data_IF_577469210730
#
_entry.id   IF_577469210730
#
_cell.length_a   1.000
_cell.length_b   1.000
_cell.length_c   1.000
_cell.angle_alpha   90.00
_cell.angle_beta   90.00
_cell.angle_gamma   90.00
#
_symmetry.space_group_name_H-M   'P 1'
#
loop_
_entity.id
_entity.type
_entity.pdbx_description
1 polymer ?
#
# COMPACT_ATOMS: atom_id res chain seq x y z
N UNK A 1 2.01 -1.78 -16.08
CA UNK A 1 2.80 -1.75 -14.57
C UNK A 1 2.78 -2.92 -13.78
N UNK A 2 4.16 -3.10 -13.57
CA UNK A 2 4.54 -4.44 -12.42
C UNK A 2 3.91 -4.25 -10.97
N UNK A 3 2.61 -5.07 -10.78
CA UNK A 3 1.64 -5.07 -9.82
C UNK A 3 2.75 -5.75 -8.73
N UNK A 4 2.55 -5.07 -7.12
CA UNK A 4 3.29 -6.39 -6.60
C UNK A 4 2.11 -7.29 -6.00
N UNK A 5 2.35 -8.48 -6.01
CA UNK A 5 1.69 -9.79 -5.44
C UNK A 5 1.90 -9.98 -4.23
N UNK A 6 0.99 -9.08 -3.41
CA UNK A 6 0.67 -9.20 -1.98
C UNK A 6 -0.03 -10.79 -1.42
N UNK A 7 0.05 -11.61 -0.51
CA UNK A 7 -0.94 -12.50 -0.22
C UNK A 7 -2.11 -11.79 0.49
N UNK A 8 -2.63 -12.73 0.20
CA UNK A 8 -4.31 -12.15 0.76
C UNK A 8 -4.03 -12.34 2.87
N UNK A 9 -4.90 -11.77 3.04
CA UNK A 9 -4.36 -11.63 4.20
C UNK A 9 -3.45 -10.50 4.71
N UNK A 10 -2.52 -10.40 3.80
CA UNK A 10 -1.66 -8.96 4.54
C UNK A 10 -2.48 -7.49 4.49
N UNK A 11 -1.75 -7.32 5.75
CA UNK A 11 -2.55 -6.09 6.56
C UNK A 11 -2.05 -4.57 5.46
N UNK A 12 -2.92 -3.25 5.06
CA UNK A 12 -2.17 -2.72 4.04
C UNK A 12 -2.18 -0.97 5.45
N UNK A 13 -1.63 0.08 5.37
CA UNK A 13 -1.41 1.17 6.16
C UNK A 13 -1.12 2.47 5.04
N UNK A 14 -1.57 3.25 4.90
CA UNK A 14 -1.20 4.66 4.50
C UNK A 14 -0.45 5.56 5.83
N UNK A 15 0.51 5.89 5.57
CA UNK A 15 0.63 7.26 6.35
C UNK A 15 1.38 8.20 5.75
N UNK A 16 0.77 9.47 5.50
CA UNK A 16 0.64 10.77 4.48
C UNK A 16 0.34 12.06 5.15
N UNK A 17 1.45 12.88 5.22
CA UNK A 17 1.16 13.78 6.33
C UNK A 17 0.44 14.04 6.99
N UNK A 18 -0.02 13.03 7.89
CA UNK A 18 -0.80 13.12 9.23
C UNK A 18 -2.18 12.24 8.91
N UNK A 19 -2.41 11.83 7.71
CA UNK A 19 -3.45 11.02 7.27
C UNK A 19 -2.91 9.15 7.29
N UNK A 20 -3.39 8.90 8.97
CA UNK A 20 -3.67 7.34 8.64
C UNK A 20 -4.87 6.87 7.95
N UNK A 21 -4.59 5.52 7.22
CA UNK A 21 -5.77 4.56 6.61
C UNK A 21 -5.62 3.11 6.35
N UNK A 22 -6.10 2.24 7.25
CA UNK A 22 -5.80 0.94 7.25
C UNK A 22 -6.43 0.00 5.78
N UNK A 23 -6.03 -0.89 5.74
CA UNK A 23 -6.24 -1.66 4.75
C UNK A 23 -5.58 -3.13 4.51
N UNK A 24 -6.06 -3.60 3.79
CA UNK A 24 -5.95 -4.93 3.52
C UNK A 24 -6.18 -5.66 1.94
N UNK A 25 -5.24 -6.72 1.62
CA UNK A 25 -5.42 -7.63 0.66
C UNK A 25 -6.27 -8.28 0.43
N UNK A 26 -7.45 -7.99 -0.65
CA UNK A 26 -8.88 -9.01 -0.96
C UNK A 26 -8.37 -9.25 -2.70
N UNK A 27 -8.32 -10.77 -2.66
CA UNK A 27 -8.28 -11.53 -4.49
C UNK A 27 -7.44 -10.86 -5.06
N UNK A 28 -6.33 -10.44 -4.03
CA UNK A 28 -4.66 -9.38 -4.85
C UNK A 28 -5.10 -7.94 -5.16
N UNK A 29 -6.17 -7.11 -4.88
CA UNK A 29 -6.53 -6.10 -4.36
C UNK A 29 -6.27 -5.27 -3.00
N UNK A 30 -5.43 -4.00 -3.51
CA UNK A 30 -5.31 -3.57 -2.29
C UNK A 30 -6.89 -2.92 -1.85
N UNK A 31 -7.40 -3.09 -0.53
CA UNK A 31 -9.07 -2.73 -0.02
C UNK A 31 -8.71 -1.20 0.98
N UNK A 32 -8.99 -0.25 0.93
CA UNK A 32 -9.13 0.98 2.17
C UNK A 32 -10.64 1.56 2.30
N UNK A 33 -11.47 0.66 2.88
CA UNK A 33 -12.75 0.76 3.09
C UNK A 33 -13.44 -0.06 2.22
N UNK A 34 -14.07 0.89 1.20
CA UNK A 34 -14.98 0.35 0.10
C UNK A 34 -14.05 0.51 -1.49
N UNK A 35 -12.97 1.17 -0.82
CA UNK A 35 -12.08 1.23 -2.37
C UNK A 35 -11.04 0.26 -2.04
N UNK A 36 -10.73 0.09 -3.54
CA UNK A 36 -9.90 -1.29 -4.36
C UNK A 36 -9.52 -0.62 -5.20
N UNK A 37 -7.72 -0.52 -4.94
CA UNK A 37 -6.89 -0.67 -5.79
C UNK A 37 -5.80 -1.58 -6.06
N UNK A 38 -5.47 -1.45 -7.28
CA UNK A 38 -4.37 -2.75 -8.00
C UNK A 38 -2.99 -2.28 -8.09
N UNK A 39 -2.69 -1.04 -7.82
CA UNK A 39 -1.18 -0.46 -7.25
C UNK A 39 -0.84 0.26 -5.83
N UNK A 40 0.36 0.03 -5.43
CA UNK A 40 0.38 0.45 -4.09
C UNK A 40 0.50 2.49 -4.24
N UNK A 41 0.75 2.72 -5.50
CA UNK A 41 0.76 4.62 -5.86
C UNK A 41 -0.84 4.85 -5.96
N UNK A 42 -1.50 4.30 -6.66
CA UNK A 42 -2.92 4.38 -6.68
C UNK A 42 -3.98 4.24 -5.58
N UNK A 43 -3.61 3.49 -5.09
CA UNK A 43 -3.79 3.36 -3.16
C UNK A 43 -3.72 4.59 -2.24
N UNK A 44 -2.33 4.70 -2.28
CA UNK A 44 -1.59 6.32 -1.46
C UNK A 44 -2.52 7.57 -2.15
N UNK A 45 -2.46 7.95 -3.23
CA UNK A 45 -3.43 9.10 -3.90
C UNK A 45 -4.44 8.56 -3.82
N UNK A 46 -5.18 7.55 -4.14
CA UNK A 46 -6.67 7.81 -3.84
C UNK A 46 -7.27 7.86 -2.46
N UNK A 47 -6.56 7.31 -1.75
CA UNK A 47 -6.92 7.59 0.03
C UNK A 47 -6.69 9.33 0.62
N UNK A 48 -5.84 9.34 0.40
CA UNK A 48 -4.95 10.96 0.30
C UNK A 48 -5.69 11.75 -0.41
N UNK A 49 -6.75 11.87 -1.58
CA UNK A 49 -7.18 12.46 -2.60
C UNK A 49 -8.71 12.61 -1.45
N UNK A 50 -9.24 11.26 -0.91
CA UNK A 50 -10.39 11.01 -0.26
C UNK A 50 -10.13 12.12 0.98
N UNK A 51 -9.65 11.91 1.57
CA UNK A 51 -8.82 13.04 3.04
C UNK A 51 -8.79 14.57 2.85
N UNK A 52 -7.92 15.14 1.60
CA UNK A 52 -7.96 16.01 1.13
C UNK A 52 -8.01 16.88 0.07
N UNK A 53 -9.78 16.05 -0.71
CA UNK A 53 -10.46 16.97 -1.64
C UNK A 53 -9.04 16.83 -2.84
N UNK A 54 -7.97 16.62 -2.98
CA UNK A 54 -7.13 16.58 -3.92
C UNK A 54 -6.20 15.61 -4.24
N UNK A 55 -6.15 14.98 -5.59
CA UNK A 55 -4.64 13.81 -5.78
C UNK A 55 -3.29 14.47 -5.47
N UNK A 56 -2.33 13.98 -4.76
CA UNK A 56 -1.41 14.35 -4.80
C UNK A 56 -0.44 13.46 -5.61
N UNK A 57 0.67 14.13 -5.92
CA UNK A 57 1.36 13.43 -7.01
C UNK A 57 3.03 13.27 -5.93
N UNK A 58 2.81 11.74 -5.28
CA UNK A 58 3.75 11.19 -4.75
C UNK A 58 4.06 10.26 -5.25
N UNK A 59 5.29 9.77 -4.36
CA UNK A 59 5.99 8.28 -4.97
C UNK A 59 4.67 7.17 -3.38
N UNK A 60 3.65 7.08 -3.81
CA UNK A 60 3.29 6.14 -2.74
C UNK A 60 3.67 4.96 -2.02
N UNK A 61 4.65 4.10 -2.84
CA UNK A 61 5.79 3.08 -1.91
C UNK A 61 6.35 3.72 -0.52
N UNK A 62 6.52 5.08 -0.45
CA UNK A 62 7.40 5.71 0.51
C UNK A 62 6.26 5.49 2.19
N UNK A 63 5.02 5.97 1.42
CA UNK A 63 3.70 6.01 2.38
C UNK A 63 2.85 4.83 2.47
N UNK A 64 2.74 3.47 2.00
CA UNK A 64 2.24 2.48 2.20
C UNK A 64 3.60 1.88 2.76
N UNK A 65 3.14 1.16 4.25
CA UNK A 65 3.25 0.28 5.43
C UNK A 65 2.54 -1.11 4.71
N UNK A 66 3.00 -2.51 5.08
CA UNK A 66 2.45 -3.61 4.46
C UNK A 66 3.27 -4.58 5.43
N UNK A 67 2.07 -5.14 5.95
CA UNK A 67 2.36 -6.45 7.45
C UNK A 67 1.72 -7.72 6.39
N UNK A 68 2.63 -8.34 6.01
CA UNK A 68 2.26 -9.68 5.38
C UNK A 68 1.82 -10.76 6.26
N UNK A 69 1.45 -11.63 6.95
CA UNK A 69 0.60 -12.81 7.62
C UNK A 69 2.02 -13.39 8.08
N UNK A 70 3.25 -13.39 6.97
CA UNK A 70 4.71 -13.98 7.95
C UNK A 70 5.18 -12.88 8.67
N UNK A 71 5.07 -11.74 8.66
CA UNK A 71 5.90 -10.66 8.67
C UNK A 71 5.48 -10.33 10.31
N UNK A 72 6.37 -9.71 11.32
CA UNK A 72 6.65 -9.41 12.95
C UNK A 72 6.27 -8.09 12.40
N UNK A 73 6.55 -7.49 11.80
CA UNK A 73 6.52 -5.66 11.71
C UNK A 73 6.07 -5.32 10.36
N UNK A 74 5.39 -3.94 10.77
CA UNK A 74 4.92 -3.66 9.36
C UNK A 74 6.38 -3.00 8.73
N UNK A 75 6.51 -3.28 7.56
CA UNK A 75 7.37 -2.86 6.24
C UNK A 75 7.16 -1.82 5.45
N UNK A 76 8.03 -0.91 4.76
CA UNK A 76 7.80 -0.46 3.78
C UNK A 76 7.91 -1.24 2.18
N UNK A 77 6.42 -0.65 2.02
CA UNK A 77 6.45 -0.88 0.65
C UNK A 77 7.42 -1.48 -0.65
N UNK A 78 8.21 0.46 -0.78
CA UNK A 78 9.29 0.39 -1.21
C UNK A 78 10.69 -0.61 -0.67
N UNK A 79 10.44 -0.90 0.26
CA UNK A 79 11.38 -1.91 1.12
C UNK A 79 11.46 -3.20 0.57
N UNK A 80 10.02 -3.64 0.58
CA UNK A 80 10.18 -5.05 0.04
C UNK A 80 9.74 -5.15 -1.31
N UNK A 81 9.64 -3.75 -2.44
CA UNK A 81 10.14 -3.62 -3.47
C UNK A 81 11.58 -4.18 -4.15
N UNK A 82 12.19 -3.45 -2.90
CA UNK A 82 13.29 -3.34 -2.74
C UNK A 82 14.29 -4.87 -2.78
N UNK A 83 13.53 -5.29 -1.90
CA UNK A 83 14.19 -7.14 -1.04
C UNK A 83 13.67 -8.29 -2.57
N UNK A 84 12.31 -7.82 -3.27
CA UNK A 84 11.79 -8.67 -3.96
C UNK A 84 12.74 -8.95 -5.08
N UNK A 85 13.53 -7.69 -5.61
CA UNK A 85 13.94 -7.59 -6.72
C UNK A 85 16.32 -8.20 -6.84
N UNK A 86 15.86 -8.85 -5.28
CA UNK A 86 17.61 -9.24 -5.14
C UNK A 86 17.39 -10.65 -4.90
N UNK A 87 16.15 -11.39 -4.85
CA UNK A 87 15.95 -12.61 -5.26
C UNK A 87 16.13 -12.97 -6.58
N UNK A 88 16.98 -13.33 -7.06
CA UNK A 88 17.74 -13.89 -8.58
C UNK A 88 17.86 -15.27 -8.61
#
# INVERSE_FOLDING_TARGET
GKGVLLPEGTELQVDYSGIRSFGHVVGGKLKFGDMEYNSPSRAVNGVVAEHRGNRVSTNGWKHLYVKRPSDLDWLLADELRTKSRFRS
#
